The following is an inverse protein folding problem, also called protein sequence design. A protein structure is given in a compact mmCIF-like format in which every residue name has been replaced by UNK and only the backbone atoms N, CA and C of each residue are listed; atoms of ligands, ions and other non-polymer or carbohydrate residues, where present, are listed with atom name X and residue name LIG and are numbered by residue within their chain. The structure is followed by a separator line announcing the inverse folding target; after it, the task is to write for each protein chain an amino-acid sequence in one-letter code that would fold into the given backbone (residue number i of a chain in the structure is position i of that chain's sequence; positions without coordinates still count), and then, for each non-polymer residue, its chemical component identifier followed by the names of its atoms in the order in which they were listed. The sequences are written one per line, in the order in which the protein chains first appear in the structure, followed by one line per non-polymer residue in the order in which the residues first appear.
data_IF_182373541439
#
_entry.id   IF_182373541439
#
_cell.length_a   1.000
_cell.length_b   1.000
_cell.length_c   1.000
_cell.angle_alpha   90.00
_cell.angle_beta   90.00
_cell.angle_gamma   90.00
#
_symmetry.space_group_name_H-M   'P 1'
#
loop_
_entity.id
_entity.type
_entity.pdbx_description
1 polymer ?
#
# COMPACT_ATOMS: atom_id res chain seq x y z
N UNK A 1 19.83 18.18 23.98
CA UNK A 1 19.41 17.09 22.87
C UNK A 1 18.19 17.26 22.40
N UNK A 2 18.20 17.67 21.00
CA UNK A 2 16.80 18.42 20.26
C UNK A 2 16.15 17.02 19.91
N UNK A 3 14.55 17.21 20.66
CA UNK A 3 14.03 16.03 20.00
C UNK A 3 13.00 16.78 18.66
N UNK A 4 14.03 16.69 17.19
CA UNK A 4 13.27 17.29 16.18
C UNK A 4 13.95 16.55 15.28
N UNK A 5 12.97 15.74 14.88
CA UNK A 5 12.31 15.47 13.04
C UNK A 5 11.45 13.96 13.55
N UNK A 6 10.56 14.00 12.91
CA UNK A 6 9.58 13.15 12.95
C UNK A 6 9.12 11.63 14.01
N UNK A 7 8.52 12.27 15.26
CA UNK A 7 8.03 11.27 16.32
C UNK A 7 7.19 9.93 15.21
N UNK A 8 7.20 9.54 13.66
CA UNK A 8 6.73 8.63 13.54
C UNK A 8 7.70 7.68 13.48
N UNK A 9 7.02 6.21 14.20
CA UNK A 9 7.95 5.07 14.14
C UNK A 9 8.18 4.81 12.01
N UNK A 10 9.09 3.99 12.17
CA UNK A 10 9.94 4.01 10.58
C UNK A 10 9.02 2.87 10.17
N UNK A 11 8.25 2.42 10.82
CA UNK A 11 7.35 1.83 9.87
C UNK A 11 5.90 1.66 9.69
N UNK A 12 5.55 3.21 10.06
CA UNK A 12 4.59 3.95 9.49
C UNK A 12 4.88 4.89 8.66
N UNK A 13 5.90 5.34 8.60
CA UNK A 13 6.19 6.45 6.74
C UNK A 13 6.81 5.26 5.83
N UNK A 14 7.34 3.41 6.31
CA UNK A 14 7.25 2.79 5.05
C UNK A 14 5.65 2.52 4.57
N UNK A 15 5.16 1.88 5.74
CA UNK A 15 3.66 1.67 5.53
C UNK A 15 2.69 3.11 4.86
N UNK A 16 2.79 3.95 4.83
CA UNK A 16 2.24 5.08 4.20
C UNK A 16 3.22 5.05 2.94
N UNK A 17 4.18 5.16 2.69
CA UNK A 17 4.76 4.49 1.13
C UNK A 17 4.36 3.68 0.34
N UNK A 18 4.19 2.53 1.21
CA UNK A 18 3.38 1.19 0.54
C UNK A 18 2.30 1.49 -0.02
N UNK A 19 1.29 1.95 1.08
CA UNK A 19 0.12 2.17 0.37
C UNK A 19 -0.38 3.67 -0.58
N UNK A 20 0.30 4.47 -1.06
CA UNK A 20 0.59 5.25 -1.78
C UNK A 20 1.15 4.93 -2.76
N UNK A 21 1.80 4.18 -3.16
CA UNK A 21 2.78 3.06 -4.26
C UNK A 21 1.63 2.53 -4.51
N UNK A 22 0.79 1.65 -3.85
CA UNK A 22 0.22 0.71 -4.37
C UNK A 22 -1.24 1.78 -5.03
N UNK A 23 -1.64 2.47 -4.34
CA UNK A 23 -3.00 3.66 -4.83
C UNK A 23 -2.51 3.67 -6.50
N UNK A 24 -1.21 4.53 -6.63
CA UNK A 24 -0.62 4.64 -7.77
C UNK A 24 -0.85 4.08 -8.85
N UNK A 25 -0.26 2.65 -8.23
CA UNK A 25 -0.26 1.39 -9.66
C UNK A 25 -1.38 0.54 -9.85
N UNK A 26 -2.29 0.92 -8.88
CA UNK A 26 -3.51 0.61 -9.54
C UNK A 26 -4.82 1.16 -9.72
N UNK A 27 -4.48 3.29 -10.09
CA UNK A 27 -4.80 3.76 -10.89
C UNK A 27 -4.08 4.04 -12.61
N UNK A 28 -3.08 4.07 -12.21
CA UNK A 28 -2.18 4.42 -13.63
C UNK A 28 -1.54 2.99 -14.18
N UNK A 29 -1.70 1.85 -13.61
CA UNK A 29 -1.56 0.77 -14.24
C UNK A 29 -2.27 -0.69 -14.51
N UNK A 30 -2.54 -1.16 -15.47
CA UNK A 30 -3.46 -2.77 -15.13
C UNK A 30 -2.69 -3.83 -14.74
N UNK A 31 -1.59 -3.38 -13.82
CA UNK A 31 -1.18 -4.21 -13.11
C UNK A 31 -1.77 -5.60 -12.54
N UNK A 32 -1.35 -6.48 -12.24
CA UNK A 32 -2.16 -7.75 -11.52
C UNK A 32 -1.86 -7.66 -9.89
N UNK A 33 -2.91 -7.56 -9.04
CA UNK A 33 -2.94 -7.66 -7.58
C UNK A 33 -1.37 -8.20 -7.17
N UNK A 34 -1.37 -9.75 -7.22
CA UNK A 34 -0.57 -10.27 -7.10
C UNK A 34 1.12 -9.65 -7.90
N UNK A 35 1.24 -9.04 -8.97
CA UNK A 35 2.35 -8.24 -9.15
C UNK A 35 2.90 -6.78 -8.33
N UNK A 36 1.68 -6.41 -8.26
CA UNK A 36 1.85 -4.96 -7.27
C UNK A 36 2.25 -6.03 -5.92
N UNK A 37 2.31 -6.64 -5.53
CA UNK A 37 2.08 -7.47 -3.61
C UNK A 37 3.89 -7.41 -4.13
N UNK A 38 4.10 -8.45 -5.49
CA UNK A 38 5.52 -9.07 -5.15
C UNK A 38 6.66 -7.40 -5.42
N UNK A 39 6.35 -6.47 -6.28
CA UNK A 39 6.82 -5.84 -6.42
C UNK A 39 7.26 -4.59 -4.79
N UNK A 40 6.13 -5.00 -3.95
CA UNK A 40 6.16 -3.95 -2.76
C UNK A 40 6.60 -4.99 -1.43
N UNK A 41 7.17 -5.91 -2.44
CA UNK A 41 8.23 -7.04 -1.24
C UNK A 41 6.98 -7.93 -0.56
N UNK A 42 6.17 -8.07 -0.46
CA UNK A 42 5.30 -9.28 -0.13
C UNK A 42 5.21 -10.58 -0.46
N UNK A 43 5.23 -11.23 0.29
CA UNK A 43 5.57 -12.58 0.15
C UNK A 43 4.15 -13.33 -0.40
N UNK A 44 3.17 -13.01 -0.02
CA UNK A 44 1.76 -13.43 -0.82
C UNK A 44 0.78 -12.20 -0.71
N UNK A 45 0.01 -12.33 -1.70
CA UNK A 45 -1.16 -11.69 -2.25
C UNK A 45 -1.70 -11.42 -1.25
N UNK A 46 -2.36 -12.42 -0.59
CA UNK A 46 -3.57 -11.93 0.58
C UNK A 46 -3.23 -11.74 1.63
N UNK A 47 -1.91 -11.57 1.99
CA UNK A 47 -1.27 -10.59 3.41
C UNK A 47 -1.00 -9.43 2.48
N UNK A 48 -0.73 -9.18 1.85
CA UNK A 48 -0.81 -7.66 1.04
C UNK A 48 -2.56 -7.08 1.06
N UNK A 49 -3.05 -8.06 0.45
CA UNK A 49 -5.04 -7.72 0.42
C UNK A 49 -5.43 -7.48 2.04
N UNK A 50 -4.72 -8.17 2.78
CA UNK A 50 -5.04 -7.90 4.13
C UNK A 50 -4.79 -6.52 5.03
N UNK A 51 -3.53 -6.02 4.45
CA UNK A 51 -2.78 -5.10 5.19
C UNK A 51 -2.75 -4.03 3.91
N UNK A 52 -3.41 -3.73 3.04
CA UNK A 52 -4.17 -2.10 2.06
C UNK A 52 -5.41 -2.65 2.43
N UNK A 53 -6.44 -3.56 2.79
CA UNK A 53 -7.49 -3.39 3.08
C UNK A 53 -7.45 -2.31 4.93
N UNK A 54 -6.41 -2.58 5.20
CA UNK A 54 -6.67 -2.02 7.10
C UNK A 54 -6.16 -0.82 6.65
N UNK A 55 -5.38 -0.25 5.50
CA UNK A 55 -5.02 1.45 5.56
C UNK A 55 -6.35 1.73 4.79
N UNK A 56 -6.79 1.44 3.61
CA UNK A 56 -7.65 1.92 3.07
C UNK A 56 -9.22 1.99 3.17
N UNK A 57 -9.51 0.81 3.49
CA UNK A 57 -11.02 0.18 4.21
C UNK A 57 -11.34 -0.83 3.12
N UNK A 58 -10.93 -0.61 1.86
CA UNK A 58 -11.16 -1.80 1.06
C UNK A 58 -10.05 -2.39 0.15
N UNK A 59 -10.22 -3.81 -0.46
CA UNK A 59 -9.34 -4.33 -0.94
C UNK A 59 -8.87 -3.79 -2.10
N UNK A 60 -7.64 -3.39 -2.97
CA UNK A 60 -7.45 -3.34 -3.94
C UNK A 60 -7.72 -3.52 -4.91
N UNK A 61 -8.56 -4.76 -5.39
CA UNK A 61 -9.71 -4.92 -6.74
C UNK A 61 -10.50 -3.91 -6.35
N UNK A 62 -11.39 -3.89 -5.13
CA UNK A 62 -12.04 -2.83 -5.53
C UNK A 62 -11.90 -1.36 -5.38
N UNK A 63 -11.04 -0.93 -5.22
CA UNK A 63 -10.07 0.35 -5.12
C UNK A 63 -9.90 0.76 -6.47
N UNK A 64 -9.44 -0.14 -7.26
CA UNK A 64 -9.44 0.11 -8.70
C UNK A 64 -10.02 0.40 -9.16
N UNK A 65 -11.66 -0.39 -9.03
CA UNK A 65 -13.19 -0.53 -9.50
C UNK A 65 -13.89 1.31 -9.41
N UNK A 66 -13.40 1.38 -8.44
CA UNK A 66 -13.84 2.82 -7.68
C UNK A 66 -13.42 3.93 -8.19
N UNK A 67 -11.82 4.07 -8.55
CA UNK A 67 -10.91 5.26 -8.68
C UNK A 67 -11.08 4.76 -10.35
N UNK A 68 -11.08 4.33 -11.31
CA UNK A 68 -10.92 4.19 -12.62
C UNK A 68 -12.65 4.38 -13.57
#
# INVERSE_FOLDING_TARGET
MCPRAANLPAVEVISEFIISETKHQLIYTDNAIYEIAFRLNFNDSPHFVKYFKRFTNYPPKTFRIKQG
#
